data_IF_507799705204
#
_entry.id   IF_507799705204
#
_cell.length_a   1.000
_cell.length_b   1.000
_cell.length_c   1.000
_cell.angle_alpha   90.00
_cell.angle_beta   90.00
_cell.angle_gamma   90.00
#
_symmetry.space_group_name_H-M   'P 1'
#
loop_
_entity.id
_entity.type
_entity.pdbx_description
1 polymer ?
#
# COMPACT_ATOMS: atom_id res chain seq x y z
N UNK A 1 -8.44 0.86 17.21
CA UNK A 1 -9.84 2.33 17.12
C UNK A 1 -9.19 3.15 18.15
N UNK A 2 -9.31 5.05 17.91
CA UNK A 2 -10.18 5.04 16.67
C UNK A 2 -8.98 4.99 15.58
N UNK A 3 -9.28 4.84 14.04
CA UNK A 3 -8.29 4.78 13.05
C UNK A 3 -8.83 5.32 11.50
N UNK A 4 -7.48 5.99 11.21
CA UNK A 4 -7.92 6.57 9.60
C UNK A 4 -7.87 5.17 8.51
N UNK A 5 -9.37 4.83 8.30
CA UNK A 5 -9.85 3.90 7.02
C UNK A 5 -9.33 4.26 5.41
N UNK A 6 -9.53 3.89 4.94
CA UNK A 6 -9.31 3.37 3.06
C UNK A 6 -7.89 2.66 3.36
N UNK A 7 -8.07 2.11 2.20
CA UNK A 7 -6.75 0.96 2.03
C UNK A 7 -7.09 1.42 0.33
N UNK A 8 -8.10 1.94 -0.85
CA UNK A 8 -7.73 2.37 -2.18
C UNK A 8 -7.98 3.76 -2.10
N UNK A 9 -6.80 4.01 -3.25
CA UNK A 9 -6.52 5.52 -3.15
C UNK A 9 -5.69 5.54 -4.46
N UNK A 10 -5.19 6.88 -4.66
CA UNK A 10 -3.94 6.87 -5.67
C UNK A 10 -3.19 8.44 -5.77
N UNK A 11 -2.19 8.49 -5.28
CA UNK A 11 -2.09 10.23 -4.98
C UNK A 11 -0.75 10.32 -5.86
N UNK A 12 -0.45 11.56 -5.34
CA UNK A 12 1.51 12.21 -5.65
C UNK A 12 2.09 12.12 -4.43
N UNK A 13 3.38 11.49 -4.87
CA UNK A 13 4.48 11.61 -3.18
C UNK A 13 4.82 13.12 -2.90
N UNK A 14 4.67 13.52 -1.90
CA UNK A 14 4.98 14.62 -1.53
C UNK A 14 6.21 15.32 -0.93
N UNK A 15 6.94 14.12 0.11
CA UNK A 15 8.00 14.00 0.51
C UNK A 15 8.44 12.57 0.96
N UNK A 16 9.84 12.23 0.86
CA UNK A 16 10.28 10.99 1.41
C UNK A 16 11.09 10.72 2.68
N UNK A 17 11.07 9.59 3.00
CA UNK A 17 12.17 9.16 4.21
C UNK A 17 13.81 9.45 3.51
N UNK A 18 14.69 9.60 4.62
CA UNK A 18 15.98 10.18 4.12
C UNK A 18 16.62 8.33 3.15
N UNK A 19 16.12 7.78 3.56
CA UNK A 19 16.58 6.05 3.07
C UNK A 19 15.39 5.44 1.53
N UNK A 20 14.51 6.63 1.72
CA UNK A 20 14.05 6.10 0.42
C UNK A 20 14.67 6.47 -0.46
N UNK A 21 14.41 5.34 -1.88
CA UNK A 21 14.96 5.05 -3.65
C UNK A 21 13.91 5.04 -4.41
N UNK A 22 12.85 4.36 -3.70
CA UNK A 22 12.41 3.61 -5.20
C UNK A 22 11.38 4.86 -5.63
N UNK A 23 11.08 5.85 -4.64
CA UNK A 23 10.01 7.53 -5.65
C UNK A 23 10.68 8.29 -5.16
N UNK A 24 10.16 9.71 -5.78
CA UNK A 24 10.46 11.04 -5.04
C UNK A 24 9.26 11.57 -5.23
N UNK A 25 9.17 13.16 -4.37
CA UNK A 25 8.38 14.10 -4.68
C UNK A 25 8.22 14.28 -6.23
N UNK A 26 6.80 14.18 -6.26
CA UNK A 26 5.82 14.96 -7.75
C UNK A 26 5.85 13.12 -8.56
N UNK A 27 6.26 11.98 -7.72
CA UNK A 27 5.81 10.44 -8.34
C UNK A 27 4.55 10.26 -7.63
N UNK A 28 3.45 9.96 -9.15
CA UNK A 28 2.34 9.25 -9.24
C UNK A 28 2.55 7.76 -8.20
N UNK A 29 1.26 7.42 -7.86
CA UNK A 29 1.46 6.42 -6.73
C UNK A 29 0.49 5.84 -6.38
N UNK A 30 0.52 4.44 -6.25
CA UNK A 30 -0.92 3.55 -5.56
C UNK A 30 -0.21 2.84 -4.26
N UNK A 31 -1.18 3.41 -2.94
CA UNK A 31 -0.68 2.66 -1.67
C UNK A 31 -1.31 1.21 -1.86
N UNK A 32 -0.71 0.48 -1.89
CA UNK A 32 -0.38 -1.11 -1.26
C UNK A 32 -1.23 -1.98 -0.01
N UNK A 33 -2.04 -2.37 0.67
CA UNK A 33 -2.04 -2.77 1.53
C UNK A 33 -0.93 -4.08 1.76
N UNK A 34 -0.74 -4.86 0.69
CA UNK A 34 0.24 -6.45 0.73
C UNK A 34 1.35 -5.39 0.35
N UNK A 35 2.09 -5.14 1.27
CA UNK A 35 3.39 -4.72 0.81
C UNK A 35 4.45 -5.86 -0.04
N UNK A 36 5.85 -5.48 -0.83
CA UNK A 36 6.20 -6.02 -1.44
C UNK A 36 8.29 -5.50 -1.11
N UNK A 37 8.89 -6.68 0.00
CA UNK A 37 9.72 -6.09 0.31
C UNK A 37 11.00 -6.73 -0.76
N UNK A 38 10.75 -7.28 -1.61
CA UNK A 38 11.72 -7.83 -2.72
C UNK A 38 12.52 -9.09 -2.05
N UNK A 39 12.89 -9.56 -0.85
CA UNK A 39 14.28 -9.57 0.13
C UNK A 39 13.55 -11.29 1.32
N UNK A 40 12.18 -10.80 1.66
CA UNK A 40 12.05 -11.71 2.35
C UNK A 40 11.38 -13.22 1.45
N UNK A 41 11.47 -14.50 2.25
CA UNK A 41 11.43 -15.82 1.82
C UNK A 41 10.06 -15.79 0.65
N UNK A 42 8.95 -15.09 1.14
CA UNK A 42 7.67 -15.09 0.61
C UNK A 42 8.10 -13.95 -0.80
N UNK A 43 8.22 -13.06 -1.05
CA UNK A 43 8.93 -12.15 -2.59
C UNK A 43 10.08 -13.03 -3.20
N UNK A 44 10.65 -13.76 -3.07
CA UNK A 44 11.56 -14.25 -3.17
C UNK A 44 11.34 -16.19 -3.95
N UNK A 45 9.95 -16.14 -3.79
CA UNK A 45 9.50 -17.46 -3.41
C UNK A 45 8.95 -17.76 -5.09
N UNK A 46 8.78 -16.98 -5.61
CA UNK A 46 7.92 -16.89 -7.00
C UNK A 46 5.96 -17.46 -7.25
N UNK A 47 5.69 -18.11 -5.90
CA UNK A 47 4.74 -18.81 -5.44
C UNK A 47 3.74 -18.01 -4.81
N UNK A 48 4.29 -16.61 -4.08
CA UNK A 48 2.97 -16.18 -3.32
C UNK A 48 3.65 -14.63 -3.59
N UNK A 49 2.33 -13.85 -3.37
CA UNK A 49 2.67 -12.04 -3.35
C UNK A 49 2.65 -11.78 -1.64
N UNK A 50 2.50 -12.66 -0.41
CA UNK A 50 1.96 -12.31 1.01
C UNK A 50 3.14 -11.90 1.53
N UNK A 51 3.77 -10.78 1.06
CA UNK A 51 4.86 -10.22 1.89
C UNK A 51 4.62 -10.13 3.38
N UNK A 52 5.82 -10.93 4.31
CA UNK A 52 5.75 -10.82 6.09
C UNK A 52 6.43 -9.19 6.31
N UNK A 53 7.09 -8.26 5.84
CA UNK A 53 8.22 -7.64 6.34
C UNK A 53 7.53 -6.71 6.96
N UNK A 54 6.05 -6.05 6.91
CA UNK A 54 5.74 -5.04 7.83
C UNK A 54 4.58 -5.90 8.59
N UNK A 55 4.05 -7.28 8.28
CA UNK A 55 2.44 -7.66 8.88
C UNK A 55 2.70 -7.61 9.83
N UNK A 56 3.61 -7.65 11.02
CA UNK A 56 3.57 -7.60 12.43
C UNK A 56 2.73 -5.95 13.34
N UNK A 57 3.20 -4.93 12.56
CA UNK A 57 3.07 -3.85 12.71
C UNK A 57 1.86 -3.42 12.23
N UNK A 58 1.62 -3.68 10.98
CA UNK A 58 0.14 -3.16 9.89
C UNK A 58 -0.72 -3.95 10.74
N UNK A 59 -0.72 -5.34 11.22
CA UNK A 59 -1.72 -5.60 12.34
C UNK A 59 -2.53 -4.92 13.11
N UNK A 60 -1.29 -4.21 13.70
CA UNK A 60 -1.49 -3.03 15.01
C UNK A 60 -2.22 -2.03 14.28
N UNK A 61 -2.19 -1.86 13.30
CA UNK A 61 -2.63 -0.36 12.62
C UNK A 61 -1.00 1.11 13.31
N UNK A 62 -0.02 0.27 12.95
CA UNK A 62 0.63 1.56 13.19
C UNK A 62 2.48 0.60 12.22
N UNK A 63 3.22 2.11 12.21
CA UNK A 63 4.31 2.03 11.00
C UNK A 63 5.50 0.66 11.47
N UNK A 64 6.26 0.47 10.90
CA UNK A 64 7.12 -0.74 11.27
C UNK A 64 8.12 -0.35 12.50
N UNK A 65 8.55 1.31 12.48
CA UNK A 65 8.52 1.40 13.59
C UNK A 65 7.66 1.52 14.90
N UNK A 66 6.89 1.03 14.89
CA UNK A 66 5.73 0.80 16.11
C UNK A 66 5.09 1.95 16.76
N UNK A 67 5.21 3.21 16.03
CA UNK A 67 4.53 4.40 16.09
C UNK A 67 3.67 4.73 14.95
N UNK A 68 2.24 5.38 15.42
CA UNK A 68 1.28 6.06 14.27
C UNK A 68 1.74 7.71 13.77
N UNK A 69 1.20 7.53 12.83
CA UNK A 69 1.92 9.47 12.33
C UNK A 69 0.71 10.42 12.23
N UNK A 70 -1.00 9.31 12.78
CA UNK A 70 -2.03 10.20 13.23
C UNK A 70 -2.05 10.40 14.60
N UNK A 71 -2.74 11.54 14.36
CA UNK A 71 -3.34 12.22 15.95
C UNK A 71 -4.23 13.22 15.44
N UNK A 72 -5.40 13.27 16.77
CA UNK A 72 -6.62 14.12 16.56
C UNK A 72 -6.64 14.48 17.67
N UNK A 73 -6.54 15.98 17.91
CA UNK A 73 -7.06 16.40 19.38
C UNK A 73 -6.21 15.81 20.31
N UNK A 74 -4.78 15.56 19.86
CA UNK A 74 -3.48 14.96 20.95
C UNK A 74 -3.65 13.60 20.97
N UNK A 75 -4.69 13.01 20.86
CA UNK A 75 -4.79 11.43 20.65
C UNK A 75 -4.18 10.81 19.84
N UNK A 76 -3.95 9.58 19.72
CA UNK A 76 -2.81 9.06 18.60
C UNK A 76 -4.50 8.19 17.86
N UNK A 77 -4.17 8.41 16.30
CA UNK A 77 -5.18 7.42 15.74
C UNK A 77 -4.66 6.46 15.06
N UNK A 78 -4.95 5.20 14.96
CA UNK A 78 -3.98 4.44 14.00
C UNK A 78 -4.49 3.99 12.84
N UNK A 79 -3.06 3.24 11.99
CA UNK A 79 -3.03 3.10 11.25
C UNK A 79 -4.16 2.29 10.51
N UNK A 80 -4.62 2.21 8.95
CA UNK A 80 -5.69 0.98 8.50
C UNK A 80 -4.59 0.46 7.44
N UNK A 81 -4.44 -0.69 7.43
CA UNK A 81 -4.36 -1.67 6.30
C UNK A 81 -2.63 -1.18 5.52
N UNK A 82 -2.09 -0.12 7.01
CA UNK A 82 -0.98 0.87 6.11
C UNK A 82 -1.04 1.33 5.17
N UNK A 83 -2.29 1.92 5.01
CA UNK A 83 -2.45 2.81 3.85
C UNK A 83 -3.38 3.80 4.48
N UNK A 84 -4.55 3.57 5.09
CA UNK A 84 -4.82 4.93 5.54
C UNK A 84 -5.27 5.79 4.56
N UNK A 85 -5.85 5.67 3.65
CA UNK A 85 -6.27 6.87 2.61
C UNK A 85 -7.89 7.29 2.69
N UNK A 86 -8.28 7.54 3.60
CA UNK A 86 -9.40 8.68 3.75
C UNK A 86 -8.85 10.12 4.78
N UNK A 87 -7.45 10.12 4.25
CA UNK A 87 -6.66 11.19 4.80
C UNK A 87 -6.56 12.11 2.84
N UNK A 88 -6.36 13.00 3.44
CA UNK A 88 -4.98 14.42 2.49
C UNK A 88 -4.62 13.97 1.86
N UNK A 89 -3.56 13.48 3.31
CA UNK A 89 -2.00 13.02 3.41
C UNK A 89 -2.32 12.16 4.33
N UNK A 90 -1.12 10.87 3.54
CA UNK A 90 -0.80 10.13 4.35
C UNK A 90 0.65 9.08 4.35
N UNK A 91 1.03 8.63 5.71
CA UNK A 91 2.39 8.40 5.67
C UNK A 91 2.24 6.69 5.28
N UNK A 92 3.50 6.42 4.56
CA UNK A 92 3.33 4.64 4.31
C UNK A 92 4.41 4.24 4.07
N UNK A 93 5.00 2.90 4.26
CA UNK A 93 5.89 2.45 4.40
C UNK A 93 6.88 2.68 2.84
N UNK A 94 8.15 2.44 2.03
CA UNK A 94 8.18 2.81 0.94
C UNK A 94 7.92 1.14 0.34
N UNK A 95 8.12 0.06 1.04
CA UNK A 95 7.33 -1.18 0.45
C UNK A 95 6.01 -1.38 0.25
N UNK A 96 4.96 -0.66 0.42
CA UNK A 96 3.89 -0.62 0.42
C UNK A 96 3.40 0.50 -0.32
N UNK A 97 4.08 1.19 -1.30
CA UNK A 97 3.92 1.94 -2.40
C UNK A 97 4.51 1.66 -3.84
N UNK A 98 3.23 1.58 -4.95
CA UNK A 98 4.16 1.36 -5.89
C UNK A 98 3.63 2.65 -6.86
N UNK A 99 4.79 3.08 -7.53
CA UNK A 99 5.01 4.10 -8.65
C UNK A 99 4.16 3.73 -10.21
N UNK A 100 3.35 4.78 -10.20
CA UNK A 100 2.85 4.64 -11.77
C UNK A 100 3.12 5.50 -13.06
N UNK A 101 2.28 5.05 -13.56
CA UNK A 101 2.00 6.44 -15.36
C UNK A 101 1.90 7.98 -14.77
N UNK A 102 2.58 8.68 -14.92
CA UNK A 102 1.96 9.98 -14.45
C UNK A 102 1.18 10.76 -14.71
N UNK A 103 0.82 9.93 -16.39
CA UNK A 103 -0.67 10.36 -17.07
C UNK A 103 -1.79 9.91 -16.94
N UNK A 104 -1.96 8.52 -15.68
CA UNK A 104 -2.72 7.79 -15.03
C UNK A 104 -3.74 8.40 -14.63
N UNK A 105 -5.01 8.45 -14.98
CA UNK A 105 -6.51 9.51 -14.30
C UNK A 105 -6.31 8.98 -13.01
N UNK A 106 -5.94 9.48 -11.84
CA UNK A 106 -5.89 9.07 -10.80
C UNK A 106 -6.95 9.17 -9.61
N UNK A 107 -8.03 9.35 -10.25
CA UNK A 107 -9.58 8.99 -9.71
C UNK A 107 -10.49 8.02 -10.38
N UNK A 108 -9.47 7.01 -11.27
CA UNK A 108 -9.67 6.02 -11.86
C UNK A 108 -8.75 4.83 -11.40
N UNK A 109 -7.59 5.04 -11.38
CA UNK A 109 -6.62 3.83 -11.20
C UNK A 109 -6.50 3.63 -9.59
N UNK A 110 -6.83 4.37 -8.82
CA UNK A 110 -7.07 4.05 -7.90
C UNK A 110 -7.64 2.32 -7.28
N UNK A 111 -8.79 2.32 -7.93
CA UNK A 111 -9.80 0.97 -7.98
C UNK A 111 -8.00 0.27 -8.28
N UNK A 112 -7.32 -0.13 -8.97
CA UNK A 112 -6.60 -1.01 -9.05
C UNK A 112 -5.29 -1.42 -7.47
N UNK A 113 -5.44 -0.55 -6.78
CA UNK A 113 -4.76 -0.90 -5.39
C UNK A 113 -5.76 -1.90 -4.78
N UNK A 114 -6.71 -2.95 -4.76
CA UNK A 114 -7.60 -3.73 -4.58
C UNK A 114 -8.38 -4.49 -5.08
N UNK A 115 -9.65 -3.99 -5.62
CA UNK A 115 -10.98 -4.67 -5.74
C UNK A 115 -10.70 -5.20 -7.57
N UNK A 116 -10.02 -4.34 -8.27
CA UNK A 116 -10.22 -4.88 -10.09
C UNK A 116 -8.75 -5.48 -10.21
N UNK A 117 -7.78 -5.72 -9.38
CA UNK A 117 -6.13 -6.20 -9.61
C UNK A 117 -6.84 -7.48 -8.92
N UNK A 118 -7.59 -7.50 -7.52
CA UNK A 118 -8.02 -8.82 -7.01
C UNK A 118 -9.09 -9.64 -8.13
N UNK A 119 -9.87 -9.15 -8.81
CA UNK A 119 -11.19 -9.71 -9.35
C UNK A 119 -9.84 -10.41 -10.76
N UNK A 120 -9.29 -9.74 -11.13
CA UNK A 120 -8.08 -9.76 -12.41
C UNK A 120 -7.43 -11.47 -12.04
N UNK A 121 -6.87 -11.00 -11.06
CA UNK A 121 -5.70 -12.12 -10.49
C UNK A 121 -5.98 -13.75 -10.21
N UNK A 122 -6.99 -13.05 -9.73
CA UNK A 122 -7.88 -14.68 -9.41
C UNK A 122 -8.60 -15.48 -10.13
N UNK A 123 -8.82 -14.89 -11.46
CA UNK A 123 -9.12 -15.82 -12.86
C UNK A 123 -7.75 -15.56 -13.15
N UNK A 124 -6.85 -15.40 -13.55
CA UNK A 124 -5.33 -15.11 -14.41
C UNK A 124 -4.29 -15.66 -13.24
N UNK A 125 -4.06 -15.65 -12.23
CA UNK A 125 -3.07 -16.24 -11.66
C UNK A 125 -3.28 -17.08 -10.57
N UNK A 126 -4.45 -17.39 -9.95
CA UNK A 126 -4.99 -18.40 -9.10
C UNK A 126 -5.42 -19.63 -10.24
N UNK A 127 -6.75 -18.99 -10.33
CA UNK A 127 -7.34 -20.01 -11.23
C UNK A 127 -6.82 -20.52 -12.38
N UNK A 128 -6.63 -19.43 -13.34
CA UNK A 128 -5.47 -20.12 -14.91
C UNK A 128 -6.58 -20.33 -15.57
N UNK A 129 -7.48 -19.90 -15.64
CA UNK A 129 -8.97 -20.10 -16.50
C UNK A 129 -8.06 -20.22 -17.57
N UNK A 130 -8.51 -21.18 -18.33
CA UNK A 130 -8.61 -21.71 -19.77
C UNK A 130 -9.57 -21.25 -21.05
N UNK A 131 -9.44 -20.72 -22.04
CA UNK A 131 -10.46 -20.18 -23.15
C UNK A 131 -11.04 -21.78 -23.43
N UNK A 132 -12.61 -21.23 -23.46
CA UNK A 132 -13.53 -22.60 -23.32
C UNK A 132 -13.69 -23.05 -24.89
#
# INVERSE_FOLDING_TARGET
FPAVLGHEGAGVVVSVGAEVTSVKPGDHVIPLYTAECGECKFCRSGKTNLCSAVRETQGKGLMPDGTTRFSYNGEPLYHYMGTSTFSEYTVVNEINLAKIDENAPLDKVALLGCGVTTGIGAVHNTAKVEEG
#
